data_IF_112323249187
#
_entry.id   IF_112323249187
#
_cell.length_a   1.000
_cell.length_b   1.000
_cell.length_c   1.000
_cell.angle_alpha   90.00
_cell.angle_beta   90.00
_cell.angle_gamma   90.00
#
_symmetry.space_group_name_H-M   'P 1'
#
loop_
_entity.id
_entity.type
_entity.pdbx_description
1 polymer ?
#
# COMPACT_ATOMS: atom_id res chain seq x y z
N UNK A 1 -17.28 55.91 24.55
CA UNK A 1 -17.37 54.96 24.71
C UNK A 1 -17.57 53.92 23.27
N UNK A 2 -17.89 54.24 22.42
CA UNK A 2 -18.08 53.45 21.48
C UNK A 2 -16.23 52.96 20.52
N UNK A 3 -15.59 54.32 21.17
CA UNK A 3 -13.84 53.56 20.00
C UNK A 3 -13.62 52.08 21.28
N UNK A 4 -13.87 52.71 21.98
CA UNK A 4 -13.36 51.54 23.66
C UNK A 4 -14.40 49.81 23.16
N UNK A 5 -15.74 50.01 23.09
CA UNK A 5 -16.20 49.16 22.43
C UNK A 5 -15.54 48.04 20.87
N UNK A 6 -15.04 49.39 20.03
CA UNK A 6 -14.92 49.03 18.75
C UNK A 6 -13.54 48.18 18.63
N UNK A 7 -12.58 48.84 19.79
CA UNK A 7 -10.94 48.13 20.04
C UNK A 7 -11.02 46.82 21.04
N UNK A 8 -11.80 46.60 21.91
CA UNK A 8 -12.30 45.25 22.72
C UNK A 8 -13.04 44.45 21.53
N UNK A 9 -13.35 44.71 20.56
CA UNK A 9 -13.80 43.86 19.44
C UNK A 9 -13.09 43.74 18.59
N UNK A 10 -12.05 44.07 18.04
CA UNK A 10 -11.26 44.04 17.41
C UNK A 10 -10.05 43.23 17.74
N UNK A 11 -9.75 43.22 18.86
CA UNK A 11 -8.69 42.40 19.80
C UNK A 11 -9.67 41.19 19.88
N UNK A 12 -10.77 40.72 20.31
CA UNK A 12 -11.29 39.93 20.10
C UNK A 12 -11.39 38.97 18.83
N UNK A 13 -11.43 39.79 17.82
CA UNK A 13 -11.36 38.97 16.40
C UNK A 13 -10.12 38.26 15.95
N UNK A 14 -8.84 39.77 16.59
CA UNK A 14 -7.61 38.65 16.66
C UNK A 14 -7.46 37.53 17.46
N UNK A 15 -8.03 37.67 18.42
CA UNK A 15 -7.49 36.12 19.42
C UNK A 15 -8.18 35.07 18.45
N UNK A 16 -9.35 35.81 17.83
CA UNK A 16 -10.69 33.96 17.36
C UNK A 16 -9.46 34.08 16.33
N UNK A 17 -9.03 34.54 15.40
CA UNK A 17 -8.34 34.61 14.13
C UNK A 17 -6.82 33.55 14.55
N UNK A 18 -6.50 34.26 15.93
CA UNK A 18 -5.32 33.05 16.32
C UNK A 18 -5.15 31.40 16.43
N UNK A 19 -6.31 32.06 17.46
CA UNK A 19 -7.33 30.38 17.88
C UNK A 19 -7.92 29.19 17.06
N UNK A 20 -8.36 29.77 15.65
CA UNK A 20 -9.05 29.07 14.84
C UNK A 20 -7.95 27.88 14.38
N UNK A 21 -6.17 28.42 14.32
CA UNK A 21 -5.76 27.39 13.29
C UNK A 21 -5.23 26.33 14.20
N UNK A 22 -5.50 26.89 15.67
CA UNK A 22 -4.72 25.85 16.63
C UNK A 22 -5.48 24.99 17.47
N UNK A 23 -7.17 25.07 17.45
CA UNK A 23 -8.15 24.47 17.64
C UNK A 23 -8.57 23.28 16.08
N UNK A 24 -8.39 24.29 15.09
CA UNK A 24 -8.51 23.34 13.71
C UNK A 24 -7.96 22.48 13.47
N UNK A 25 -6.67 22.61 13.89
CA UNK A 25 -5.39 21.09 13.84
C UNK A 25 -4.99 21.28 11.97
N UNK A 26 -5.29 22.31 11.66
CA UNK A 26 -4.82 23.07 10.44
C UNK A 26 -3.01 22.76 10.37
N UNK A 27 -2.57 21.80 10.31
CA UNK A 27 -0.92 21.78 10.55
C UNK A 27 -0.52 20.39 11.83
N UNK A 28 -1.73 20.03 11.82
CA UNK A 28 -1.35 19.26 12.98
C UNK A 28 -0.80 17.41 12.09
N UNK A 29 0.38 17.74 11.84
CA UNK A 29 1.16 16.10 11.12
C UNK A 29 1.76 15.22 12.30
N UNK A 30 0.61 14.43 12.94
CA UNK A 30 1.20 13.79 13.90
C UNK A 30 2.15 12.57 13.61
N UNK A 31 3.92 13.16 13.49
CA UNK A 31 4.23 12.41 13.31
C UNK A 31 4.66 11.04 14.26
N UNK A 32 4.18 10.03 13.88
CA UNK A 32 3.86 8.98 15.03
C UNK A 32 4.69 8.66 15.55
N UNK A 33 4.34 8.90 17.24
CA UNK A 33 4.72 8.40 18.38
C UNK A 33 4.36 7.51 18.03
N UNK A 34 5.70 6.09 18.03
CA UNK A 34 5.44 4.83 17.90
C UNK A 34 5.84 4.35 19.48
N UNK A 35 4.84 4.76 20.14
CA UNK A 35 4.58 4.14 21.83
C UNK A 35 3.99 2.73 21.33
N UNK A 36 5.31 1.90 21.38
CA UNK A 36 5.27 0.22 21.70
C UNK A 36 4.81 0.20 23.01
N UNK A 37 3.68 0.05 23.21
CA UNK A 37 2.79 -0.49 24.18
C UNK A 37 1.73 -1.28 23.51
N UNK A 38 2.32 -2.99 24.31
CA UNK A 38 1.55 -3.84 24.00
C UNK A 38 -0.15 -3.96 24.00
N UNK A 39 -0.80 -3.85 22.93
CA UNK A 39 -1.74 -4.02 22.83
C UNK A 39 -2.54 -4.67 22.13
N UNK A 40 -2.91 -5.72 22.56
CA UNK A 40 -3.93 -7.10 21.85
C UNK A 40 -3.94 -7.24 20.26
N UNK A 41 -2.87 -7.48 19.32
CA UNK A 41 -3.35 -7.47 18.20
C UNK A 41 -3.50 -9.02 17.93
N UNK A 42 -4.88 -8.52 17.84
CA UNK A 42 -6.03 -10.03 16.93
C UNK A 42 -5.94 -9.94 15.61
N UNK A 43 -4.55 -10.27 14.99
CA UNK A 43 -4.05 -10.56 14.01
C UNK A 43 -3.74 -12.18 14.51
N UNK A 44 -4.53 -12.79 13.69
CA UNK A 44 -4.13 -14.21 13.84
C UNK A 44 -3.12 -14.52 13.45
N UNK A 45 -2.10 -15.40 14.05
CA UNK A 45 -0.67 -15.64 13.93
C UNK A 45 -1.38 -17.43 12.86
N UNK A 46 -1.29 -17.36 11.91
CA UNK A 46 -1.23 -18.38 11.58
C UNK A 46 0.21 -19.41 11.63
N UNK A 47 0.45 -20.14 12.42
CA UNK A 47 1.60 -21.01 12.65
C UNK A 47 1.52 -22.00 12.22
N UNK A 48 1.85 -21.66 10.49
CA UNK A 48 1.88 -23.27 9.73
C UNK A 48 3.51 -23.78 9.69
N UNK A 49 2.90 -24.99 10.50
CA UNK A 49 3.73 -26.20 11.00
C UNK A 49 4.22 -26.61 9.26
N UNK A 50 5.57 -26.41 9.10
CA UNK A 50 6.37 -26.97 7.67
C UNK A 50 6.36 -28.36 7.68
N UNK A 51 5.15 -29.07 6.84
CA UNK A 51 4.59 -30.30 6.32
C UNK A 51 4.73 -30.19 4.83
N UNK A 52 5.50 -30.52 3.66
CA UNK A 52 5.37 -30.94 3.14
C UNK A 52 3.89 -30.36 1.97
N UNK A 53 4.18 -29.53 0.75
CA UNK A 53 3.96 -29.67 -0.55
C UNK A 53 2.91 -30.38 -0.82
N UNK A 54 1.77 -28.94 -0.72
CA UNK A 54 -0.01 -28.86 -1.77
C UNK A 54 -0.32 -27.79 -1.58
N UNK A 55 -0.32 -26.97 -2.69
CA UNK A 55 -1.06 -25.99 -2.40
C UNK A 55 -0.17 -24.45 -3.23
N UNK A 56 0.35 -24.64 -4.26
CA UNK A 56 0.67 -22.75 -5.26
C UNK A 56 -0.19 -21.81 -4.84
N UNK A 57 0.12 -21.29 -3.50
CA UNK A 57 -0.65 -20.23 -3.71
C UNK A 57 1.00 -19.00 -3.58
N UNK A 58 0.54 -18.10 -4.66
CA UNK A 58 1.94 -17.06 -4.51
C UNK A 58 1.98 -16.82 -3.24
N UNK A 59 3.32 -16.90 -2.58
CA UNK A 59 3.65 -16.53 -1.37
C UNK A 59 4.85 -15.75 -3.08
N UNK A 60 4.23 -14.16 -3.38
CA UNK A 60 5.11 -13.14 -3.61
C UNK A 60 5.81 -12.31 -2.36
N UNK A 61 6.85 -12.90 -2.25
CA UNK A 61 7.47 -11.65 -1.00
C UNK A 61 7.47 -10.40 -1.55
N UNK A 62 7.19 -9.17 -0.68
CA UNK A 62 7.18 -7.98 -0.74
C UNK A 62 8.80 -7.54 -1.67
N UNK A 63 9.14 -6.84 -2.59
CA UNK A 63 10.00 -6.52 -3.34
C UNK A 63 10.71 -5.31 -2.35
N UNK A 64 11.50 -5.02 -1.97
CA UNK A 64 12.17 -3.70 -1.08
C UNK A 64 12.76 -2.99 -2.58
N UNK A 65 12.06 -1.90 -2.44
CA UNK A 65 12.72 -0.46 -3.15
C UNK A 65 13.97 -0.54 -2.79
N UNK A 66 15.16 -0.44 -3.59
CA UNK A 66 16.53 -0.25 -2.73
C UNK A 66 17.18 0.83 -2.27
N UNK A 67 16.40 1.86 -3.36
CA UNK A 67 16.72 3.87 -3.18
C UNK A 67 15.85 3.82 -1.92
N UNK A 68 15.03 3.05 -1.22
CA UNK A 68 14.06 3.89 -0.50
C UNK A 68 13.94 3.15 0.95
N UNK A 69 14.09 2.04 0.56
CA UNK A 69 14.16 0.78 1.58
C UNK A 69 12.31 0.42 2.37
N UNK A 70 11.63 0.94 1.71
CA UNK A 70 10.33 0.52 1.43
C UNK A 70 9.52 -0.11 0.25
N UNK A 71 8.30 -0.82 0.72
CA UNK A 71 7.33 -1.71 -0.56
C UNK A 71 7.45 -1.16 -1.55
N UNK A 72 7.92 -1.77 -2.62
CA UNK A 72 7.88 -1.68 -4.23
C UNK A 72 6.17 -1.33 -4.33
N UNK A 73 5.65 0.13 -4.41
CA UNK A 73 4.51 0.39 -5.07
C UNK A 73 4.38 -0.36 -6.21
N UNK A 74 4.96 -0.73 -7.26
CA UNK A 74 4.79 -1.02 -8.66
C UNK A 74 5.12 -2.41 -8.35
N UNK A 75 4.30 -3.21 -8.51
CA UNK A 75 5.60 -5.26 -8.56
C UNK A 75 5.10 -5.28 -9.76
N UNK A 76 5.01 -4.60 -10.94
CA UNK A 76 5.40 -4.98 -12.53
C UNK A 76 6.38 -5.36 -12.79
N UNK A 77 6.70 -6.64 -13.41
CA UNK A 77 8.28 -6.79 -13.76
C UNK A 77 7.91 -5.85 -15.05
N UNK A 78 8.64 -5.42 -15.55
CA UNK A 78 9.24 -4.58 -16.81
C UNK A 78 10.34 -5.21 -17.54
N UNK A 79 10.31 -5.68 -18.53
CA UNK A 79 11.32 -5.88 -19.76
C UNK A 79 11.27 -4.60 -20.21
N UNK A 80 13.07 -4.26 -20.63
CA UNK A 80 13.56 -3.53 -21.24
C UNK A 80 13.39 -4.06 -22.73
N UNK A 81 13.43 -4.98 -23.08
CA UNK A 81 13.03 -5.06 -24.25
C UNK A 81 11.56 -4.75 -24.82
N UNK A 82 10.86 -3.63 -25.72
CA UNK A 82 9.84 -3.24 -26.60
C UNK A 82 9.62 -4.44 -27.21
N UNK A 83 10.04 -5.99 -27.43
CA UNK A 83 9.00 -6.32 -28.40
C UNK A 83 8.90 -7.72 -26.99
N UNK A 84 9.24 -7.80 -26.05
CA UNK A 84 9.29 -9.00 -24.80
C UNK A 84 7.84 -9.30 -24.64
N UNK A 85 6.66 -8.23 -24.90
CA UNK A 85 5.32 -8.96 -25.11
C UNK A 85 4.54 -8.78 -26.71
N UNK A 86 5.15 -8.67 -27.66
CA UNK A 86 4.67 -8.82 -29.23
C UNK A 86 4.90 -10.77 -29.36
N UNK A 87 4.37 -11.00 -29.00
CA UNK A 87 4.14 -12.75 -29.27
C UNK A 87 3.26 -12.67 -30.16
N UNK A 88 4.01 -13.78 -30.77
CA UNK A 88 3.42 -14.13 -31.98
C UNK A 88 2.59 -14.90 -32.08
N UNK A 89 1.05 -14.87 -32.95
CA UNK A 89 -0.27 -16.47 -33.17
C UNK A 89 0.70 -17.34 -33.00
N UNK A 90 1.75 -17.97 -33.58
CA UNK A 90 2.24 -19.65 -33.53
C UNK A 90 3.17 -19.83 -32.06
N UNK A 91 3.72 -18.92 -31.91
CA UNK A 91 4.23 -19.08 -30.16
C UNK A 91 2.97 -18.84 -29.59
N UNK A 92 1.84 -18.13 -29.18
CA UNK A 92 0.97 -18.60 -28.74
C UNK A 92 -0.37 -19.65 -28.69
N UNK A 93 -0.09 -20.06 -30.01
CA UNK A 93 -0.89 -21.46 -29.97
C UNK A 93 -0.05 -22.25 -29.63
N UNK A 94 1.47 -23.01 -29.81
CA UNK A 94 2.45 -23.67 -29.40
C UNK A 94 2.27 -23.47 -27.96
N UNK A 95 2.60 -22.70 -27.32
CA UNK A 95 2.26 -22.78 -26.05
C UNK A 95 1.12 -23.47 -25.42
N UNK A 96 -0.12 -22.79 -26.03
CA UNK A 96 -1.06 -23.89 -25.60
C UNK A 96 -1.28 -24.83 -26.00
N UNK A 97 -0.86 -25.46 -26.87
CA UNK A 97 -0.71 -27.05 -27.02
C UNK A 97 0.15 -27.58 -26.44
N UNK A 98 1.24 -27.05 -26.24
CA UNK A 98 2.46 -27.68 -24.85
C UNK A 98 1.50 -27.56 -23.60
N UNK A 99 0.94 -26.88 -22.99
CA UNK A 99 0.02 -26.73 -22.09
C UNK A 99 -0.83 -27.82 -22.03
N UNK A 100 -1.87 -27.90 -22.66
CA UNK A 100 -2.72 -28.75 -22.85
C UNK A 100 -1.89 -30.17 -23.40
N UNK A 101 -1.26 -30.75 -23.68
CA UNK A 101 -0.50 -32.05 -23.41
C UNK A 101 -0.25 -32.64 -22.07
N UNK A 102 0.70 -31.33 -21.15
CA UNK A 102 0.50 -31.89 -20.06
C UNK A 102 -0.03 -31.51 -18.94
N UNK A 103 -1.06 -31.31 -19.07
CA UNK A 103 -2.61 -31.33 -18.38
C UNK A 103 -2.95 -32.93 -18.50
N UNK A 104 -3.33 -33.45 -17.33
CA UNK A 104 -3.52 -34.45 -17.45
C UNK A 104 -4.97 -34.84 -17.96
N UNK A 105 -5.27 -35.68 -19.02
CA UNK A 105 -6.35 -35.85 -19.92
C UNK A 105 -7.35 -36.29 -18.65
N UNK A 106 -8.40 -35.44 -18.66
CA UNK A 106 -9.38 -36.17 -17.71
C UNK A 106 -10.18 -37.24 -18.72
N UNK A 107 -10.12 -38.68 -18.08
CA UNK A 107 -10.93 -39.49 -18.92
C UNK A 107 -12.14 -39.33 -18.67
N UNK A 108 -13.33 -38.75 -19.23
CA UNK A 108 -14.49 -39.06 -19.40
C UNK A 108 -15.11 -40.47 -19.62
#
# INVERSE_FOLDING_TARGET
MDFYFYLLFFIFVIIFALLLPTLSGVGGFKIGQKNSRTSNDHRLKFKLSSEKDIGKSSSHGFEIDSKTGLKKRVIGNYSEDPNHYDYDLDELISADDDENDQRPKAHV
#
